data_IF_952644791610
#
_entry.id   IF_952644791610
#
_cell.length_a   1.000
_cell.length_b   1.000
_cell.length_c   1.000
_cell.angle_alpha   90.00
_cell.angle_beta   90.00
_cell.angle_gamma   90.00
#
_symmetry.space_group_name_H-M   'P 1'
#
loop_
_entity.id
_entity.type
_entity.pdbx_description
1 polymer ?
#
# COMPACT_ATOMS: atom_id res chain seq x y z
N UNK A 1 0.23 3.01 7.04
CA UNK A 1 -1.20 3.80 7.43
C UNK A 1 -2.18 3.44 8.37
N UNK A 2 -3.00 4.42 8.86
CA UNK A 2 -3.95 3.43 9.95
C UNK A 2 -5.14 3.02 9.93
N UNK A 3 -6.38 2.14 10.16
CA UNK A 3 -7.07 1.76 9.83
C UNK A 3 -8.35 2.30 11.51
N UNK A 4 -9.32 2.63 10.54
CA UNK A 4 -10.30 3.25 12.01
C UNK A 4 -10.71 2.19 13.30
N UNK A 5 -10.15 0.84 13.11
CA UNK A 5 -10.27 -0.17 14.06
C UNK A 5 -8.50 0.25 14.79
N UNK A 6 -8.01 0.95 14.42
CA UNK A 6 -6.71 1.15 15.24
C UNK A 6 -5.42 0.07 14.80
N UNK A 7 -6.02 -0.56 13.84
CA UNK A 7 -4.80 -1.22 13.26
C UNK A 7 -3.81 -0.46 12.44
N UNK A 8 -2.75 -0.61 12.45
CA UNK A 8 -1.29 -0.02 12.10
C UNK A 8 -0.90 -0.97 10.75
N UNK A 9 -0.70 -0.55 8.92
CA UNK A 9 -0.23 -1.31 8.35
C UNK A 9 0.93 -0.27 8.05
N UNK A 10 2.01 -0.87 7.64
CA UNK A 10 2.97 -0.67 7.24
C UNK A 10 3.81 -1.39 6.13
N UNK A 11 4.13 -0.44 4.98
CA UNK A 11 5.08 -1.37 3.93
C UNK A 11 6.46 -1.52 4.33
N UNK A 12 7.45 -2.28 3.91
CA UNK A 12 8.54 -2.57 4.11
C UNK A 12 9.09 -2.87 2.85
N UNK A 13 9.91 -1.56 2.23
CA UNK A 13 10.22 -1.33 0.89
C UNK A 13 11.32 -2.71 0.20
N UNK A 14 12.45 -2.68 1.37
CA UNK A 14 13.72 -3.74 1.00
C UNK A 14 13.26 -5.11 1.66
N UNK A 15 12.07 -5.27 2.26
CA UNK A 15 11.58 -6.79 2.46
C UNK A 15 10.82 -7.45 1.66
N UNK A 16 9.77 -6.24 0.88
CA UNK A 16 9.42 -6.51 -0.15
C UNK A 16 7.71 -7.07 0.18
N UNK A 17 7.15 -6.66 1.99
CA UNK A 17 5.88 -6.88 2.23
C UNK A 17 5.43 -5.77 3.00
N UNK A 18 4.38 -6.04 3.55
CA UNK A 18 3.36 -5.40 4.22
C UNK A 18 2.64 -6.00 5.31
N UNK A 19 2.90 -5.22 6.64
CA UNK A 19 2.85 -5.85 7.51
C UNK A 19 1.42 -5.15 8.20
N UNK A 20 0.55 -5.73 9.57
CA UNK A 20 0.06 -5.37 10.18
C UNK A 20 -0.10 -5.08 11.86
N UNK A 21 0.06 -4.01 12.53
CA UNK A 21 0.40 -4.47 13.92
C UNK A 21 -1.49 -3.94 14.31
N UNK A 22 -2.09 -4.41 15.32
CA UNK A 22 -3.46 -4.53 15.89
C UNK A 22 -3.27 -3.34 17.01
N UNK A 23 -4.39 -3.13 17.53
CA UNK A 23 -4.68 -2.22 18.68
C UNK A 23 -3.87 -2.85 19.87
N UNK A 24 -3.73 -4.26 20.33
CA UNK A 24 -3.24 -5.04 21.11
C UNK A 24 -1.28 -5.09 20.85
N UNK A 25 -0.90 -4.60 19.41
CA UNK A 25 0.58 -4.34 19.36
C UNK A 25 0.60 -5.83 18.74
N UNK A 26 -0.12 -6.70 18.30
CA UNK A 26 0.28 -8.09 17.58
C UNK A 26 0.72 -7.99 16.54
N UNK A 27 2.04 -8.15 16.06
CA UNK A 27 2.29 -7.79 14.36
C UNK A 27 2.18 -9.32 13.66
N UNK A 28 1.64 -8.88 12.12
CA UNK A 28 1.17 -9.99 11.39
C UNK A 28 1.95 -9.57 10.33
N UNK A 29 2.21 -10.65 9.31
CA UNK A 29 2.77 -10.54 7.79
C UNK A 29 1.37 -10.53 7.03
N UNK A 30 1.08 -9.62 6.29
CA UNK A 30 -0.33 -9.55 5.46
C UNK A 30 0.10 -9.87 4.13
N UNK A 31 1.47 -9.86 3.61
CA UNK A 31 1.62 -9.85 2.32
C UNK A 31 2.94 -9.67 1.95
N UNK A 32 4.27 -10.96 1.57
CA UNK A 32 5.42 -10.92 1.30
C UNK A 32 5.79 -11.25 -0.09
N UNK A 33 4.73 -10.90 -1.42
CA UNK A 33 5.56 -11.08 -2.95
C UNK A 33 5.04 -9.28 -2.99
N UNK A 34 5.38 -8.34 -2.42
CA UNK A 34 5.14 -7.17 -3.17
C UNK A 34 6.86 -6.29 -3.50
N UNK A 35 7.60 -6.60 -4.16
CA UNK A 35 8.80 -6.11 -4.50
C UNK A 35 8.65 -4.13 -4.17
N UNK A 36 9.54 -3.88 -4.01
CA UNK A 36 9.59 -2.22 -3.39
C UNK A 36 8.29 -1.72 -2.95
N UNK A 37 7.67 -2.30 -2.09
CA UNK A 37 6.24 -1.83 -1.78
C UNK A 37 6.47 -0.79 -0.46
N UNK A 38 6.04 0.90 -0.57
CA UNK A 38 6.51 1.53 -0.32
C UNK A 38 5.37 2.56 0.13
N UNK A 39 4.60 3.34 -0.92
CA UNK A 39 3.57 4.13 -1.23
C UNK A 39 2.13 3.11 -0.34
N UNK A 40 1.64 3.85 0.70
CA UNK A 40 0.66 2.88 1.31
C UNK A 40 -0.31 3.95 2.29
N UNK A 41 -1.59 3.97 1.58
CA UNK A 41 -2.89 4.78 2.80
C UNK A 41 -3.80 4.07 2.63
N UNK A 42 -4.75 4.12 3.70
CA UNK A 42 -6.31 3.77 3.82
C UNK A 42 -7.26 4.85 3.64
N UNK A 43 -8.43 4.17 2.96
CA UNK A 43 -9.38 4.72 2.70
C UNK A 43 -10.47 4.18 2.67
N UNK A 44 -12.03 4.44 3.41
CA UNK A 44 -13.10 3.67 3.61
C UNK A 44 -12.55 2.54 4.04
N UNK A 45 -11.98 1.88 5.08
CA UNK A 45 -11.94 0.09 5.28
C UNK A 45 -11.42 0.11 4.39
N UNK A 46 -10.33 0.14 3.19
CA UNK A 46 -9.46 -0.23 2.26
C UNK A 46 -8.03 0.12 2.45
N UNK A 47 -7.36 -0.70 1.72
CA UNK A 47 -5.87 -0.39 2.09
C UNK A 47 -5.27 -0.54 0.54
N UNK A 48 -4.51 0.51 0.38
CA UNK A 48 -3.88 0.59 -1.00
C UNK A 48 -2.61 1.16 -0.60
N UNK A 49 -1.60 0.23 -1.93
CA UNK A 49 -0.17 0.36 -1.67
C UNK A 49 0.25 0.51 -3.04
N UNK A 50 1.54 1.27 -3.24
CA UNK A 50 2.49 1.23 -4.07
C UNK A 50 3.44 0.51 -4.17
N UNK A 51 4.32 0.13 -5.38
CA UNK A 51 5.70 -0.70 -5.49
C UNK A 51 6.53 0.68 -6.32
N UNK A 52 7.27 1.37 -5.89
CA UNK A 52 8.40 2.61 -5.70
C UNK A 52 9.83 1.31 -6.57
N UNK A 53 9.28 1.35 -7.87
CA UNK A 53 10.46 1.31 -8.92
C UNK A 53 9.81 1.45 -10.21
N UNK A 54 10.77 0.97 -11.38
CA UNK A 54 9.71 1.20 -12.82
C UNK A 54 9.62 0.10 -12.79
N UNK A 55 7.92 0.27 -13.69
CA UNK A 55 7.32 -0.89 -13.85
C UNK A 55 5.92 -1.05 -13.29
N UNK A 56 6.02 0.06 -11.62
CA UNK A 56 5.29 -0.32 -10.16
C UNK A 56 4.31 0.08 -10.72
N UNK A 57 3.29 -0.72 -9.74
CA UNK A 57 1.90 -0.90 -9.54
C UNK A 57 1.42 -0.06 -8.63
N UNK A 58 0.05 0.35 -8.64
CA UNK A 58 -0.70 0.66 -8.00
C UNK A 58 -1.92 0.19 -7.26
N UNK A 59 -2.33 -0.71 -6.30
CA UNK A 59 -3.10 -1.74 -6.17
C UNK A 59 -3.69 -1.98 -5.26
N UNK A 60 -4.81 -2.00 -5.23
CA UNK A 60 -5.75 -2.58 -3.47
C UNK A 60 -5.54 -3.94 -3.30
N UNK A 61 -5.04 -3.93 -1.52
CA UNK A 61 -4.78 -5.12 -0.89
C UNK A 61 -5.80 -5.13 -0.49
N UNK A 62 -6.73 -6.50 -0.09
CA UNK A 62 -7.82 -7.11 0.39
C UNK A 62 -7.05 -7.51 1.76
N UNK A 63 -7.97 -7.09 2.42
CA UNK A 63 -7.62 -7.88 4.10
C UNK A 63 -8.10 -8.96 4.64
N UNK A 64 -8.87 -9.43 3.48
CA UNK A 64 -8.90 -10.88 3.36
C UNK A 64 -8.18 -11.59 3.11
N UNK A 65 -7.20 -11.87 2.98
CA UNK A 65 -5.83 -12.08 1.67
C UNK A 65 -5.88 -12.61 0.26
N UNK A 66 -7.32 -12.24 0.01
CA UNK A 66 -7.33 -12.53 -1.64
C UNK A 66 -6.11 -11.57 -2.39
N UNK A 67 -6.59 -12.32 -3.60
CA UNK A 67 -5.28 -11.65 -4.55
C UNK A 67 -5.65 -9.69 -4.22
N UNK A 68 -4.17 -9.33 -4.77
CA UNK A 68 -4.40 -7.99 -4.98
C UNK A 68 -5.21 -7.87 -6.00
N UNK A 69 -5.86 -6.26 -5.92
CA UNK A 69 -6.49 -5.83 -7.11
C UNK A 69 -5.97 -4.88 -7.88
N UNK A 70 -4.95 -5.09 -9.49
CA UNK A 70 -4.00 -4.16 -10.04
C UNK A 70 -5.39 -2.65 -10.30
N UNK A 71 -4.82 -1.72 -9.52
CA UNK A 71 -5.59 -0.29 -10.25
C UNK A 71 -4.75 0.25 -11.61
N UNK A 72 -3.34 0.44 -11.09
CA UNK A 72 -2.68 0.99 -12.21
C UNK A 72 -1.35 0.36 -12.72
N UNK A 73 -0.50 -0.18 -13.46
CA UNK A 73 1.09 -0.67 -13.89
C UNK A 73 1.58 0.41 -14.99
N UNK A 74 2.49 -0.26 -14.52
CA UNK A 74 4.05 0.22 -15.60
C UNK A 74 4.44 1.74 -15.12
N UNK A 75 4.06 1.82 -13.70
CA UNK A 75 4.20 3.42 -13.31
C UNK A 75 5.63 3.71 -13.66
N UNK A 76 6.39 5.05 -13.81
CA UNK A 76 7.63 5.26 -13.34
C UNK A 76 8.16 5.58 -11.49
N UNK A 77 8.38 4.72 -11.10
CA UNK A 77 8.36 4.64 -9.80
C UNK A 77 7.97 5.09 -8.76
N UNK A 78 6.50 5.39 -9.05
CA UNK A 78 5.60 5.71 -7.67
C UNK A 78 6.11 5.74 -6.53
N UNK A 79 6.17 6.54 -5.95
CA UNK A 79 6.96 6.52 -4.16
C UNK A 79 6.15 6.56 -3.31
N UNK A 80 5.52 7.63 -3.08
CA UNK A 80 4.28 7.89 -1.50
C UNK A 80 2.54 7.68 -2.49
N UNK A 81 1.45 8.01 -1.52
CA UNK A 81 0.11 7.59 -1.93
C UNK A 81 -0.83 8.54 -0.98
N UNK A 82 -1.41 9.11 -1.34
CA UNK A 82 -2.50 9.76 -0.53
C UNK A 82 -3.79 10.05 -0.93
N UNK A 83 -4.69 9.72 -0.44
CA UNK A 83 -6.54 9.81 -1.03
C UNK A 83 -6.81 11.34 -0.39
N UNK A 84 -7.28 12.32 -1.47
CA UNK A 84 -7.19 13.22 -1.05
C UNK A 84 -8.86 13.79 -0.85
N UNK A 85 -9.03 14.89 -0.44
CA UNK A 85 -10.44 15.48 0.16
C UNK A 85 -11.65 15.28 -0.71
N UNK A 86 -10.91 15.37 -2.27
CA UNK A 86 -12.32 14.72 -3.21
C UNK A 86 -12.37 13.55 -3.94
N UNK A 87 -11.45 12.79 -2.61
CA UNK A 87 -11.55 10.99 -3.00
C UNK A 87 -10.77 10.71 -4.34
N UNK A 88 -9.92 11.72 -4.58
CA UNK A 88 -9.05 10.93 -5.52
C UNK A 88 -7.48 10.42 -4.78
N UNK A 89 -7.25 9.47 -5.22
CA UNK A 89 -6.14 8.68 -4.98
C UNK A 89 -4.66 9.42 -5.88
N UNK A 90 -4.20 10.38 -5.28
CA UNK A 90 -2.57 10.96 -5.56
C UNK A 90 -1.51 10.65 -5.03
N UNK A 91 -0.43 9.97 -6.37
CA UNK A 91 1.24 9.50 -5.61
C UNK A 91 2.00 10.72 -6.87
N UNK A 92 2.93 10.59 -6.17
CA UNK A 92 4.22 11.14 -6.94
C UNK A 92 5.08 10.02 -7.96
N UNK A 93 4.97 10.54 -9.07
CA UNK A 93 5.93 9.85 -10.38
C UNK A 93 7.66 10.37 -9.66
N UNK A 94 9.10 9.03 -9.51
CA UNK A 94 10.07 9.84 -9.55
C UNK A 94 10.92 10.06 -10.90
N UNK A 95 10.53 8.96 -12.22
CA UNK A 95 11.17 9.24 -13.02
C UNK A 95 10.83 9.41 -14.44
N UNK A 96 9.46 9.59 -13.61
CA UNK A 96 8.52 10.31 -15.14
C UNK A 96 9.16 12.01 -16.03
#
# INVERSE_FOLDING_TARGET
AFADDGTLYATEVMDGRVSARDSAGRTRVLRDDLPCANGITVHQGRLFIGECRDGGRLMELPLDGSAPRILVDNLPSPNAMEVGPDGLLYYPLMTA
#
